data_IF_518234422650
#
_entry.id   IF_518234422650
#
_cell.length_a   1.000
_cell.length_b   1.000
_cell.length_c   1.000
_cell.angle_alpha   90.00
_cell.angle_beta   90.00
_cell.angle_gamma   90.00
#
_symmetry.space_group_name_H-M   'P 1'
#
loop_
_entity.id
_entity.type
_entity.pdbx_description
1 polymer ?
#
# COMPACT_ATOMS: atom_id res chain seq x y z
N UNK A 1 -9.37 24.10 -0.59
CA UNK A 1 -10.50 23.25 -1.06
C UNK A 1 -11.07 21.95 -0.04
N UNK A 2 -11.78 21.53 -0.01
CA UNK A 2 -12.13 20.33 0.50
C UNK A 2 -12.44 19.23 -0.16
N UNK A 3 -12.07 17.94 0.93
CA UNK A 3 -11.97 16.40 -0.01
C UNK A 3 -13.55 16.06 0.03
N UNK A 4 -13.63 15.64 -0.85
CA UNK A 4 -14.92 14.76 -1.03
C UNK A 4 -14.76 13.18 -0.82
N UNK A 5 -15.00 12.67 0.25
CA UNK A 5 -13.78 11.48 1.06
C UNK A 5 -14.29 9.94 -0.14
N UNK A 6 -15.39 10.12 -0.90
CA UNK A 6 -15.53 8.46 -1.79
C UNK A 6 -14.64 9.02 -3.07
N UNK A 7 -14.72 10.23 -3.46
CA UNK A 7 -13.51 10.74 -4.75
C UNK A 7 -12.08 10.13 -4.41
N UNK A 8 -11.92 10.56 -2.86
CA UNK A 8 -10.51 10.71 -2.44
C UNK A 8 -10.06 8.82 -2.27
N UNK A 9 -10.94 8.60 -1.87
CA UNK A 9 -11.00 7.01 -1.19
C UNK A 9 -10.97 6.30 -2.58
N UNK A 10 -11.61 6.60 -3.36
CA UNK A 10 -11.62 6.25 -4.72
C UNK A 10 -10.06 6.06 -5.78
N UNK A 11 -9.93 7.24 -5.37
CA UNK A 11 -8.79 7.74 -6.32
C UNK A 11 -7.52 6.57 -5.60
N UNK A 12 -6.85 7.05 -4.06
CA UNK A 12 -6.52 6.36 -3.63
C UNK A 12 -6.38 4.63 -4.22
N UNK A 13 -7.44 4.05 -3.52
CA UNK A 13 -7.85 2.43 -3.64
C UNK A 13 -7.12 2.52 -5.62
N UNK A 14 -7.07 3.31 -6.31
CA UNK A 14 -6.75 3.00 -7.94
C UNK A 14 -5.05 3.11 -8.01
N UNK A 15 -4.72 3.96 -7.25
CA UNK A 15 -2.98 4.59 -7.02
C UNK A 15 -2.10 3.22 -6.32
N UNK A 16 -3.41 3.07 -5.33
CA UNK A 16 -2.97 1.90 -4.33
C UNK A 16 -2.83 0.32 -5.07
N UNK A 17 -3.63 0.26 -6.06
CA UNK A 17 -3.52 -1.07 -6.81
C UNK A 17 -2.80 -0.96 -7.47
N UNK A 18 -2.19 0.02 -8.42
CA UNK A 18 -1.06 0.32 -9.07
C UNK A 18 0.11 0.08 -8.66
N UNK A 19 0.20 0.44 -7.40
CA UNK A 19 1.58 0.30 -6.29
C UNK A 19 1.55 -1.03 -6.06
N UNK A 20 0.67 -1.76 -5.51
CA UNK A 20 0.75 -3.17 -5.51
C UNK A 20 1.27 -4.06 -6.50
N UNK A 21 1.04 -4.07 -8.11
CA UNK A 21 1.06 -4.45 -8.87
C UNK A 21 2.53 -4.36 -9.38
N UNK A 22 3.25 -3.16 -9.02
CA UNK A 22 4.35 -2.41 -9.35
C UNK A 22 5.65 -3.30 -8.20
N UNK A 23 4.94 -3.18 -6.82
CA UNK A 23 5.54 -4.05 -5.47
C UNK A 23 5.73 -5.53 -6.02
N UNK A 24 4.35 -6.20 -6.53
CA UNK A 24 4.90 -7.24 -7.30
C UNK A 24 5.51 -7.81 -8.14
N UNK A 25 5.93 -6.59 -9.33
CA UNK A 25 6.95 -6.94 -10.36
C UNK A 25 8.06 -6.60 -9.76
N UNK A 26 8.03 -5.56 -8.56
CA UNK A 26 9.94 -5.50 -7.98
C UNK A 26 10.14 -6.96 -7.56
N UNK A 27 9.62 -7.54 -6.70
CA UNK A 27 9.64 -8.50 -5.90
C UNK A 27 10.35 -10.07 -6.60
N UNK A 28 9.60 -10.01 -8.25
CA UNK A 28 9.95 -10.86 -8.94
C UNK A 28 11.25 -10.59 -9.87
N UNK A 29 11.36 -9.10 -9.69
CA UNK A 29 12.69 -8.61 -10.49
C UNK A 29 14.12 -8.84 -9.67
N UNK A 30 13.68 -8.47 -8.27
CA UNK A 30 14.72 -8.38 -6.97
C UNK A 30 14.40 -8.23 -5.75
N UNK A 31 14.06 -9.43 -5.49
CA UNK A 31 13.48 -9.30 -4.28
C UNK A 31 14.12 -9.05 -2.81
N UNK A 32 15.68 -8.93 -3.01
CA UNK A 32 16.73 -8.20 -2.16
C UNK A 32 16.61 -6.88 -1.72
N UNK A 33 16.31 -6.52 -3.40
CA UNK A 33 16.44 -4.81 -3.24
C UNK A 33 15.01 -3.85 -3.17
N UNK A 34 14.14 -5.01 -3.34
CA UNK A 34 13.22 -4.69 -2.33
C UNK A 34 13.11 -4.25 -0.87
N UNK A 35 13.19 -5.93 -0.63
CA UNK A 35 12.83 -5.79 1.24
C UNK A 35 14.65 -4.91 1.89
N UNK A 36 15.18 -4.71 1.19
CA UNK A 36 16.33 -3.62 1.43
C UNK A 36 15.71 -2.29 1.54
N UNK A 37 14.79 -1.73 0.74
CA UNK A 37 14.21 -0.36 0.66
C UNK A 37 12.94 -0.23 1.57
N UNK A 38 12.43 -1.55 1.86
CA UNK A 38 10.96 -2.10 2.66
C UNK A 38 11.78 -1.88 4.13
N UNK A 39 13.21 -2.65 4.25
CA UNK A 39 13.48 -2.21 5.91
C UNK A 39 14.01 -0.80 6.03
N UNK A 40 14.23 0.00 5.21
CA UNK A 40 14.31 1.34 5.25
C UNK A 40 13.58 2.06 6.02
N UNK A 41 12.12 1.56 5.82
CA UNK A 41 11.30 2.29 6.78
C UNK A 41 10.43 1.63 7.94
N UNK A 42 10.68 0.68 7.93
CA UNK A 42 11.00 -0.04 9.02
C UNK A 42 11.92 0.13 10.44
N UNK A 43 11.82 -0.10 11.41
CA UNK A 43 12.59 0.33 12.35
C UNK A 43 12.46 -1.26 13.01
N UNK A 44 13.52 -1.79 13.07
CA UNK A 44 13.95 -3.10 14.27
C UNK A 44 13.70 -4.33 13.49
N UNK A 45 13.31 -4.47 12.07
CA UNK A 45 13.47 -5.65 11.47
C UNK A 45 14.40 -6.15 10.76
N UNK A 46 15.08 -6.87 10.11
CA UNK A 46 15.94 -6.66 9.17
C UNK A 46 15.01 -7.96 8.03
N UNK A 47 14.86 -7.28 7.40
CA UNK A 47 13.78 -8.09 6.16
C UNK A 47 14.43 -9.09 5.38
N UNK A 48 15.80 -9.05 5.14
CA UNK A 48 17.00 -9.65 4.22
C UNK A 48 16.91 -10.91 5.31
N UNK A 49 17.02 -11.03 6.41
CA UNK A 49 17.63 -12.47 7.32
C UNK A 49 15.71 -13.10 7.19
N UNK A 50 14.78 -13.19 6.46
CA UNK A 50 13.34 -13.61 6.65
C UNK A 50 13.30 -15.07 5.36
N UNK A 51 12.90 -16.19 5.87
CA UNK A 51 12.76 -17.15 4.86
C UNK A 51 11.98 -16.92 3.62
N UNK A 52 12.77 -17.53 2.74
CA UNK A 52 11.62 -17.11 1.65
C UNK A 52 10.43 -17.82 1.20
N UNK A 53 9.43 -16.96 0.83
CA UNK A 53 8.28 -17.54 0.68
C UNK A 53 7.75 -16.71 -1.00
N UNK A 54 7.65 -18.27 -1.40
CA UNK A 54 6.96 -17.79 -3.13
C UNK A 54 5.44 -17.37 -3.38
N UNK A 55 6.18 -16.55 -4.10
CA UNK A 55 5.03 -16.30 -4.72
C UNK A 55 3.88 -16.85 -5.24
N UNK A 56 2.61 -16.63 -4.80
CA UNK A 56 1.48 -17.65 -5.38
C UNK A 56 0.12 -16.82 -6.17
N UNK A 57 -0.29 -17.39 -6.98
CA UNK A 57 -1.53 -16.48 -7.40
C UNK A 57 -2.17 -16.00 -6.50
N UNK A 58 -2.55 -16.87 -5.75
CA UNK A 58 -3.34 -16.73 -4.39
C UNK A 58 -3.04 -15.40 -3.30
N UNK A 59 -1.63 -15.63 -3.24
CA UNK A 59 -1.49 -14.50 -2.45
C UNK A 59 -1.11 -13.17 -2.91
N UNK A 60 -1.08 -13.10 -4.40
CA UNK A 60 -1.12 -12.05 -4.93
C UNK A 60 -2.42 -11.56 -5.12
N UNK A 61 -3.38 -12.58 -5.16
CA UNK A 61 -4.58 -11.61 -5.72
C UNK A 61 -5.38 -11.43 -4.26
N UNK A 62 -5.06 -12.27 -2.90
CA UNK A 62 -5.86 -11.73 -1.98
C UNK A 62 -4.81 -10.84 -1.22
N UNK A 63 -3.40 -10.29 -1.66
CA UNK A 63 -3.00 -8.85 -0.99
C UNK A 63 -3.30 -7.72 -1.73
N UNK A 64 -3.53 -7.80 -3.43
CA UNK A 64 -4.18 -6.84 -4.29
C UNK A 64 -5.61 -6.58 -3.31
N UNK A 65 -6.64 -7.67 -3.06
CA UNK A 65 -7.40 -7.32 -2.65
C UNK A 65 -7.63 -6.55 -1.40
N UNK A 66 -7.20 -6.52 -0.55
CA UNK A 66 -6.82 -6.46 0.69
C UNK A 66 -6.02 -4.72 0.68
N UNK A 67 -5.08 -4.45 -0.38
CA UNK A 67 -4.30 -3.74 0.06
C UNK A 67 -5.17 -2.57 -0.81
N UNK A 68 -5.64 -2.57 -1.89
CA UNK A 68 -6.76 -1.84 -2.64
C UNK A 68 -8.34 -1.30 -1.29
N UNK A 69 -8.52 -2.11 -0.74
CA UNK A 69 -9.57 -2.23 0.57
C UNK A 69 -9.09 -1.18 1.57
N UNK A 70 -7.63 -1.49 2.19
CA UNK A 70 -7.30 -0.68 2.79
C UNK A 70 -6.86 0.55 2.70
N UNK A 71 -6.51 0.95 1.20
CA UNK A 71 -5.66 2.20 0.44
C UNK A 71 -7.28 3.00 0.18
N UNK A 72 -8.59 2.45 0.35
CA UNK A 72 -9.43 3.24 -0.18
C UNK A 72 -10.31 3.81 1.20
N UNK A 73 -9.96 2.69 2.57
CA UNK A 73 -10.37 3.16 3.78
C UNK A 73 -9.29 4.31 4.73
N UNK A 74 -7.98 4.49 4.15
CA UNK A 74 -7.43 5.37 4.28
C UNK A 74 -7.71 6.42 3.66
N UNK A 75 -7.56 6.35 2.28
CA UNK A 75 -7.89 7.53 1.61
C UNK A 75 -9.32 8.20 1.72
N UNK A 76 -10.59 7.51 2.18
CA UNK A 76 -11.42 8.15 3.55
C UNK A 76 -11.51 8.56 4.31
N UNK A 77 -10.95 8.21 5.33
CA UNK A 77 -9.96 8.53 6.71
C UNK A 77 -9.32 9.60 6.48
N UNK A 78 -8.46 9.95 5.35
CA UNK A 78 -7.28 10.98 5.34
C UNK A 78 -8.59 12.20 4.62
N UNK A 79 -9.27 11.68 3.92
CA UNK A 79 -10.37 13.07 3.30
C UNK A 79 -11.39 13.34 4.47
N UNK A 80 -11.91 12.92 5.58
CA UNK A 80 -12.62 13.24 6.65
C UNK A 80 -11.92 14.03 7.71
N UNK A 81 -10.57 13.35 7.97
CA UNK A 81 -9.27 14.29 8.81
C UNK A 81 -8.77 15.54 8.85
N UNK A 82 -8.81 15.80 6.68
CA UNK A 82 -8.29 16.54 6.19
C UNK A 82 -9.48 17.73 6.40
N UNK A 83 -11.15 17.48 6.00
CA UNK A 83 -11.62 18.56 5.96
C UNK A 83 -11.80 18.84 7.43
N UNK A 84 -11.72 17.82 8.36
CA UNK A 84 -11.95 18.50 10.32
C UNK A 84 -11.06 19.51 10.43
N UNK A 85 -10.03 19.09 10.41
CA UNK A 85 -8.59 20.34 10.23
C UNK A 85 -8.44 21.50 9.58
N UNK A 86 -8.99 21.29 8.32
CA UNK A 86 -9.46 22.90 7.37
C UNK A 86 -9.94 23.50 8.07
N UNK A 87 -9.42 24.66 8.60
CA UNK A 87 -9.77 26.25 9.52
C UNK A 87 -10.78 26.33 8.83
N UNK A 88 -12.05 26.76 9.61
CA UNK A 88 -13.42 27.58 9.02
C UNK A 88 -12.29 28.68 8.57
#
# INVERSE_FOLDING_TARGET
>A
MKHEPKVTANALAVVGGIWYVLCVFWVMVSKSSYMGIIGSWFHGVDFNALPTATLTTSSVLTGLVSFVAFAWISGYIFAVAYNKFLKK
#
